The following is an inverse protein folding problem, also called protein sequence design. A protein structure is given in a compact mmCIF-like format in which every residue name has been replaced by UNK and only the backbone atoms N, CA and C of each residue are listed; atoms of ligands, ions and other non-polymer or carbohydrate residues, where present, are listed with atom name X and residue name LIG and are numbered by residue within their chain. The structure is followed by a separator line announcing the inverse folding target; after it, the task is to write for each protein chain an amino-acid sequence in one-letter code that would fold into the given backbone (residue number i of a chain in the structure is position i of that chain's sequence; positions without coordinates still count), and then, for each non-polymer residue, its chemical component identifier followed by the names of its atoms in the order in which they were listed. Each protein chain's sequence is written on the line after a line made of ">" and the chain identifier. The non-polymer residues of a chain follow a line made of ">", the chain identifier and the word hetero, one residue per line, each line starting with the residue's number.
data_IF_529257238275
#
_entry.id   IF_529257238275
#
_cell.length_a   1.000
_cell.length_b   1.000
_cell.length_c   1.000
_cell.angle_alpha   90.00
_cell.angle_beta   90.00
_cell.angle_gamma   90.00
#
_symmetry.space_group_name_H-M   'P 1'
#
loop_
_entity.id
_entity.type
_entity.pdbx_description
1 polymer ?
#
# COMPACT_ATOMS: atom_id res chain seq x y z
N UNK A 1 -15.90 9.30 1.02
CA UNK A 1 -15.29 8.84 0.04
C UNK A 1 -14.28 8.56 0.60
N UNK A 2 -13.92 6.72 0.53
CA UNK A 2 -12.87 6.22 0.75
C UNK A 2 -12.33 5.87 0.22
N UNK A 3 -10.95 5.21 0.75
CA UNK A 3 -9.38 5.17 -0.66
C UNK A 3 -9.06 4.03 -0.24
N UNK A 4 -8.84 3.63 -1.63
CA UNK A 4 -7.80 1.63 -1.29
C UNK A 4 -6.78 1.57 -1.78
N UNK A 5 -5.41 1.75 -1.57
CA UNK A 5 -4.22 1.57 -2.17
C UNK A 5 -3.93 0.14 -2.45
N UNK A 6 -3.62 -0.08 -3.54
CA UNK A 6 -3.44 -1.73 -3.76
C UNK A 6 -2.05 -1.21 -4.87
N UNK A 7 -1.01 -2.71 -4.05
CA UNK A 7 0.19 -2.65 -4.09
C UNK A 7 1.29 -3.33 -4.60
N UNK A 8 2.13 -3.91 -5.06
CA UNK A 8 2.73 -4.58 -5.28
C UNK A 8 3.86 -4.98 -4.16
N UNK A 9 4.43 -4.60 -3.46
CA UNK A 9 5.48 -4.47 -2.34
C UNK A 9 6.20 -3.69 -3.22
N UNK A 10 7.40 -2.98 -2.01
CA UNK A 10 8.51 -2.06 -2.43
C UNK A 10 8.31 -0.73 -3.33
N UNK A 11 6.71 -0.30 -3.35
CA UNK A 11 6.72 0.69 -4.42
C UNK A 11 6.39 2.15 -3.48
N UNK A 12 6.92 2.11 -2.30
CA UNK A 12 6.85 3.31 -1.74
C UNK A 12 5.02 3.66 -0.92
N UNK A 13 4.56 2.64 -1.15
CA UNK A 13 3.09 2.87 -0.82
C UNK A 13 2.75 3.10 0.05
N UNK A 14 3.52 2.95 1.49
CA UNK A 14 3.31 3.84 2.91
C UNK A 14 3.59 5.34 2.61
N UNK A 15 4.24 5.37 1.67
CA UNK A 15 4.59 7.59 1.61
C UNK A 15 3.56 7.61 0.82
N UNK A 16 2.82 7.03 -0.23
CA UNK A 16 1.73 7.69 -0.97
C UNK A 16 0.31 7.31 0.28
N UNK A 17 0.29 6.43 1.26
CA UNK A 17 -1.25 6.25 2.28
C UNK A 17 -0.51 7.70 2.88
N UNK A 18 0.61 7.93 3.53
CA UNK A 18 0.24 9.15 5.00
C UNK A 18 0.27 10.31 3.88
N UNK A 19 0.95 10.50 2.92
CA UNK A 19 0.54 11.70 1.95
C UNK A 19 -0.91 12.46 1.79
N UNK A 20 -1.27 10.98 1.19
CA UNK A 20 -2.97 10.88 0.65
C UNK A 20 -3.70 11.57 2.25
N UNK A 21 -3.48 10.52 2.96
CA UNK A 21 -3.97 11.05 4.40
C UNK A 21 -4.17 12.36 5.14
N UNK A 22 -2.42 12.54 5.30
CA UNK A 22 -2.31 14.34 5.61
C UNK A 22 -3.02 15.54 4.35
N UNK A 23 -2.74 14.90 3.06
CA UNK A 23 -3.65 16.07 2.39
C UNK A 23 -5.16 16.42 2.52
N UNK A 24 -5.64 14.91 2.56
CA UNK A 24 -7.29 15.11 2.51
C UNK A 24 -7.35 15.64 4.35
N UNK A 25 -6.52 15.94 5.75
CA UNK A 25 -6.71 16.31 6.46
C UNK A 25 -6.62 17.61 6.51
N UNK A 26 -5.30 17.93 6.04
CA UNK A 26 -5.51 19.61 5.78
C UNK A 26 -6.24 20.13 4.70
N UNK A 27 -7.03 19.73 4.21
CA UNK A 27 -8.66 19.64 3.43
C UNK A 27 -9.63 19.56 4.27
N UNK A 28 -9.64 19.51 5.63
CA UNK A 28 -10.46 19.73 6.43
C UNK A 28 -11.33 18.48 6.84
N UNK A 29 -10.88 16.99 6.40
CA UNK A 29 -11.71 16.27 5.43
C UNK A 29 -11.61 15.13 6.99
N UNK A 30 -11.87 14.75 7.61
CA UNK A 30 -11.54 13.82 8.76
C UNK A 30 -11.28 12.29 8.30
N UNK A 31 -10.32 12.11 8.24
CA UNK A 31 -9.53 10.68 7.62
C UNK A 31 -8.77 10.08 8.37
N UNK A 32 -9.03 8.45 8.57
CA UNK A 32 -8.13 7.75 9.13
C UNK A 32 -7.45 6.79 8.48
N UNK A 33 -6.46 6.59 8.67
CA UNK A 33 -5.25 5.65 7.91
C UNK A 33 -4.94 4.72 8.73
N UNK A 34 -5.98 3.43 8.87
CA UNK A 34 -5.52 1.87 9.56
C UNK A 34 -4.55 1.28 8.86
N UNK A 35 -3.70 1.86 8.01
CA UNK A 35 -2.15 0.90 7.55
C UNK A 35 -2.78 -0.54 6.91
N UNK A 36 -2.38 -1.49 7.04
CA UNK A 36 -2.82 -2.37 6.31
C UNK A 36 -4.39 -3.50 6.64
N UNK A 37 -4.44 -3.77 5.65
CA UNK A 37 -6.41 -4.05 5.75
C UNK A 37 -6.05 -5.71 6.29
N UNK A 38 -5.42 -6.34 5.74
CA UNK A 38 -4.51 -7.49 6.39
C UNK A 38 -4.30 -7.98 7.43
N UNK A 39 -3.51 -7.09 8.01
CA UNK A 39 -3.07 -6.97 9.54
C UNK A 39 -4.19 -6.76 10.74
N UNK A 40 -4.96 -8.47 10.66
CA UNK A 40 -5.97 -8.26 11.64
C UNK A 40 -6.33 -6.84 13.05
N UNK A 41 -5.41 -7.47 14.04
CA UNK A 41 -5.30 -7.04 14.92
C UNK A 41 -4.91 -5.52 15.26
N UNK A 42 -4.66 -4.83 14.45
CA UNK A 42 -4.08 -3.37 14.34
C UNK A 42 -5.09 -3.05 13.34
N UNK A 43 -6.33 -3.68 12.45
CA UNK A 43 -6.80 -2.88 12.20
C UNK A 43 -8.36 -3.01 12.94
N UNK A 44 -8.59 -3.80 13.74
CA UNK A 44 -8.98 -4.18 14.89
C UNK A 44 -8.94 -2.55 15.43
N UNK A 45 -7.78 -2.41 15.63
CA UNK A 45 -7.77 -1.23 16.96
C UNK A 45 -7.66 0.12 16.31
N UNK A 46 -7.44 0.39 14.90
CA UNK A 46 -7.21 1.20 14.39
C UNK A 46 -8.12 1.98 13.80
N UNK A 47 -9.43 1.08 13.24
CA UNK A 47 -11.00 1.26 12.92
C UNK A 47 -11.71 1.23 13.59
N UNK A 48 -12.07 0.84 14.84
CA UNK A 48 -13.35 0.59 15.49
C UNK A 48 -12.55 1.45 17.06
N UNK A 49 -11.39 1.53 17.20
CA UNK A 49 -10.75 2.31 18.65
C UNK A 49 -10.56 3.50 18.08
N UNK A 50 -9.58 4.08 17.05
CA UNK A 50 -8.83 5.05 16.24
C UNK A 50 -7.82 5.33 17.22
N UNK A 51 -7.20 4.17 17.94
CA UNK A 51 -5.82 3.76 18.87
C UNK A 51 -4.47 3.30 17.63
N UNK A 52 -3.93 4.03 17.04
CA UNK A 52 -2.64 3.65 16.88
C UNK A 52 -2.24 3.26 17.85
N UNK A 53 -1.83 2.00 17.96
CA UNK A 53 -0.57 1.59 19.04
C UNK A 53 0.97 1.64 18.65
N UNK A 54 1.46 2.97 19.49
CA UNK A 54 2.91 3.02 19.02
C UNK A 54 3.53 1.84 19.33
N UNK A 55 3.42 1.14 19.66
CA UNK A 55 4.17 -0.54 19.29
C UNK A 55 4.12 -0.94 18.20
N UNK A 56 4.81 -0.93 17.00
CA UNK A 56 4.81 -1.65 15.71
C UNK A 56 5.68 -2.91 16.02
N UNK A 57 5.16 -3.71 16.41
CA UNK A 57 5.51 -5.01 16.64
C UNK A 57 5.34 -5.64 15.08
N UNK A 58 6.30 -5.55 13.84
CA UNK A 58 6.35 -6.20 12.44
C UNK A 58 5.12 -7.81 12.76
N UNK A 59 5.65 -8.24 13.52
CA UNK A 59 4.83 -9.28 13.98
C UNK A 59 3.46 -9.26 13.15
N UNK A 60 3.50 -9.45 12.49
CA UNK A 60 2.27 -9.88 11.53
C UNK A 60 1.23 -10.52 12.25
N UNK A 61 0.76 -10.45 13.11
CA UNK A 61 -0.35 -11.05 13.85
C UNK A 61 -1.68 -11.04 13.03
N UNK A 62 -2.20 -12.53 12.38
CA UNK A 62 -2.86 -12.82 11.17
C UNK A 62 -4.38 -13.20 12.51
N UNK A 63 -4.39 -12.66 13.14
CA UNK A 63 -5.40 -13.07 14.38
C UNK A 63 -6.44 -12.68 13.74
N UNK A 64 -7.03 -11.98 12.71
CA UNK A 64 -8.45 -12.00 12.33
C UNK A 64 -8.87 -12.78 11.00
N UNK A 65 -9.81 -12.90 10.96
CA UNK A 65 -10.03 -13.94 9.44
C UNK A 65 -10.40 -12.88 8.62
N UNK A 66 -10.27 -13.38 7.44
CA UNK A 66 -10.65 -12.14 6.66
C UNK A 66 -12.42 -11.83 6.71
N UNK A 67 -13.51 -12.78 7.07
CA UNK A 67 -14.71 -12.35 7.72
C UNK A 67 -15.22 -11.45 8.25
N UNK A 68 -13.56 -11.25 9.43
CA UNK A 68 -13.88 -10.12 10.62
C UNK A 68 -13.52 -9.32 9.93
N UNK A 69 -12.69 -9.28 9.19
CA UNK A 69 -12.27 -7.88 8.36
C UNK A 69 -12.95 -7.06 7.37
N UNK A 70 -13.57 -7.92 6.63
CA UNK A 70 -14.86 -7.47 5.81
C UNK A 70 -16.32 -7.01 6.75
N UNK A 71 -16.16 -7.82 7.91
CA UNK A 71 -17.27 -7.17 9.31
C UNK A 71 -17.01 -5.82 9.86
N UNK A 72 -15.71 -5.61 9.84
CA UNK A 72 -15.47 -4.24 10.07
C UNK A 72 -15.38 -3.22 9.53
N UNK A 73 -14.91 -3.27 8.09
CA UNK A 73 -14.82 -2.35 6.79
C UNK A 73 -16.75 -1.57 7.11
N UNK A 74 -17.06 -2.85 6.76
CA UNK A 74 -18.81 -2.62 6.15
C UNK A 74 -19.64 -1.79 7.82
N UNK A 75 -18.83 -1.99 8.78
CA UNK A 75 -18.94 -1.17 10.34
C UNK A 75 -18.57 0.27 10.44
N UNK A 76 -17.19 0.77 9.46
CA UNK A 76 -16.54 1.71 9.86
C UNK A 76 -17.17 3.12 9.22
N UNK A 77 -17.36 3.45 10.55
CA UNK A 77 -17.48 4.92 10.41
C UNK A 77 -17.12 6.03 9.91
N UNK A 78 -15.84 5.84 10.09
CA UNK A 78 -14.79 6.64 9.44
C UNK A 78 -14.50 6.90 7.81
N UNK A 79 -14.04 8.15 7.75
CA UNK A 79 -13.43 7.66 6.28
C UNK A 79 -12.05 7.63 5.84
N UNK A 80 -12.22 6.33 5.17
CA UNK A 80 -10.81 5.55 5.22
C UNK A 80 -9.67 5.86 4.48
N UNK A 81 -8.75 6.20 4.59
CA UNK A 81 -7.34 5.80 3.55
C UNK A 81 -6.65 4.04 3.57
N UNK A 82 -6.81 3.35 3.28
CA UNK A 82 -6.64 1.75 3.37
C UNK A 82 -5.17 1.32 2.06
N UNK A 83 -4.58 0.67 2.72
CA UNK A 83 -3.68 -0.34 1.84
C UNK A 83 -3.91 -1.61 2.00
N UNK A 84 -3.63 -2.34 1.12
CA UNK A 84 -2.99 -4.08 0.67
C UNK A 84 -2.24 -3.79 -0.03
N UNK A 85 -1.36 -5.16 0.15
CA UNK A 85 0.05 -5.43 -0.41
C UNK A 85 -0.60 -6.96 -1.13
N UNK A 86 -0.25 -7.14 -2.66
CA UNK A 86 -0.69 -8.26 -2.88
C UNK A 86 0.09 -9.58 -2.08
N UNK A 87 1.50 -9.68 -1.48
CA UNK A 87 2.19 -10.44 -1.30
C UNK A 87 1.48 -10.86 0.29
N UNK A 88 0.73 -10.24 1.22
CA UNK A 88 -0.09 -10.43 2.11
C UNK A 88 -1.02 -11.41 2.35
N UNK A 89 -1.68 -10.97 0.51
CA UNK A 89 -3.02 -12.25 0.12
C UNK A 89 -2.50 -13.78 -0.27
N UNK A 90 -1.02 -13.69 -0.68
CA UNK A 90 -0.33 -14.64 -0.99
C UNK A 90 0.09 -15.67 0.53
N UNK A 91 0.82 -14.76 1.49
CA UNK A 91 1.21 -15.43 2.34
C UNK A 91 0.01 -15.77 3.58
N UNK A 92 -1.36 -15.25 3.48
CA UNK A 92 -2.30 -15.43 3.96
C UNK A 92 -2.84 -17.06 3.69
N UNK A 93 -3.31 -16.98 2.34
CA UNK A 93 -3.65 -18.28 1.51
C UNK A 93 -2.93 -19.37 2.02
N UNK A 94 -1.21 -19.14 1.55
CA UNK A 94 -0.06 -20.42 1.84
C UNK A 94 -0.56 -21.11 3.28
N UNK A 95 -1.29 -19.99 4.50
CA UNK A 95 -1.14 -20.59 5.94
C UNK A 95 -2.31 -20.70 6.91
N UNK A 96 -3.52 -19.81 6.48
CA UNK A 96 -4.48 -19.39 7.57
C UNK A 96 -5.92 -19.32 6.56
N UNK A 97 -5.88 -18.94 5.42
CA UNK A 97 -7.36 -18.84 4.54
C UNK A 97 -7.03 -19.45 3.53
N UNK A 98 -8.46 -19.40 3.08
CA UNK A 98 -9.13 -20.12 1.98
C UNK A 98 -9.41 -18.88 0.59
N UNK A 99 -9.00 -19.43 -0.58
CA UNK A 99 -9.27 -18.95 -2.10
C UNK A 99 -10.79 -18.07 -2.03
N UNK A 100 -11.55 -18.63 -1.68
CA UNK A 100 -13.28 -18.24 -1.29
C UNK A 100 -13.75 -17.46 -0.77
N UNK A 101 -13.03 -16.76 0.46
CA UNK A 101 -12.63 -15.74 1.30
C UNK A 101 -12.35 -14.35 0.70
N UNK A 102 -11.37 -14.58 0.05
CA UNK A 102 -11.07 -13.38 -0.81
C UNK A 102 -12.02 -12.64 -1.95
N UNK A 103 -13.11 -14.02 -2.59
CA UNK A 103 -14.21 -13.66 -3.75
C UNK A 103 -15.26 -12.13 -2.77
N UNK A 104 -15.70 -12.69 -2.07
CA UNK A 104 -16.62 -11.23 -0.45
C UNK A 104 -15.71 -10.56 -0.08
N UNK A 105 -14.46 -10.81 0.44
CA UNK A 105 -13.47 -9.71 0.61
C UNK A 105 -13.37 -8.55 -0.68
N UNK A 106 -12.91 -8.72 -1.80
CA UNK A 106 -12.71 -8.09 -3.01
C UNK A 106 -13.91 -7.05 -3.36
N UNK A 107 -15.19 -7.97 -3.19
CA UNK A 107 -16.45 -7.19 -3.53
C UNK A 107 -17.07 -6.26 -2.41
N UNK A 108 -16.70 -6.83 -1.27
CA UNK A 108 -16.54 -5.91 0.20
C UNK A 108 -15.56 -4.19 -0.33
N UNK A 109 -14.46 -4.29 -0.81
CA UNK A 109 -13.48 -3.81 -0.87
C UNK A 109 -14.29 -2.88 -1.89
N UNK A 110 -14.77 -3.41 -3.02
CA UNK A 110 -15.38 -2.69 -4.17
C UNK A 110 -16.22 -2.19 -4.04
N UNK A 111 -17.53 -2.15 -2.63
CA UNK A 111 -18.60 -1.46 -2.18
C UNK A 111 -18.03 -0.74 -1.21
N UNK A 112 -16.68 -0.64 -0.33
CA UNK A 112 -16.30 0.24 0.42
C UNK A 112 -15.32 1.48 0.28
N UNK A 113 -14.83 1.17 -0.69
CA UNK A 113 -13.69 1.92 -1.24
C UNK A 113 -14.59 2.98 -2.66
N UNK A 114 -14.71 4.12 -2.11
CA UNK A 114 -15.03 4.90 -3.70
C UNK A 114 -13.85 5.19 -4.86
N UNK A 115 -12.75 5.05 -4.21
CA UNK A 115 -11.34 4.94 -5.31
C UNK A 115 -10.15 3.92 -4.95
N UNK A 116 -10.13 3.45 -5.95
CA UNK A 116 -9.03 2.24 -5.35
C UNK A 116 -7.77 3.03 -6.34
N UNK A 117 -6.69 3.10 -5.83
CA UNK A 117 -5.42 4.01 -6.56
C UNK A 117 -4.54 2.40 -6.74
N UNK A 118 -4.24 2.19 -8.09
CA UNK A 118 -3.65 1.25 -8.49
C UNK A 118 -2.24 1.38 -8.36
N UNK A 119 -1.14 1.58 -7.66
CA UNK A 119 0.30 2.14 -7.57
C UNK A 119 0.77 1.13 -8.70
N UNK A 120 1.72 1.80 -9.93
CA UNK A 120 1.89 1.54 -11.03
C UNK A 120 3.36 1.59 -10.65
N UNK A 121 4.09 1.35 -11.62
CA UNK A 121 6.00 1.39 -11.65
C UNK A 121 6.30 0.69 -13.13
N UNK A 122 7.46 1.37 -13.72
CA UNK A 122 8.03 0.46 -14.73
C UNK A 122 9.03 -0.85 -13.71
N UNK A 123 8.20 -2.04 -14.91
CA UNK A 123 8.53 -3.53 -13.98
C UNK A 123 9.84 -3.65 -14.00
N UNK A 124 10.70 -3.07 -14.89
CA UNK A 124 12.29 -3.19 -14.65
C UNK A 124 12.73 -2.57 -13.65
N UNK A 125 12.44 -1.38 -13.58
CA UNK A 125 12.68 -0.55 -12.32
C UNK A 125 12.52 -1.18 -11.00
N UNK A 126 11.52 -1.80 -10.97
CA UNK A 126 10.37 -2.24 -9.80
C UNK A 126 11.47 -4.40 -10.03
N UNK A 127 12.10 -4.63 -10.35
CA UNK A 127 12.80 -5.89 -10.53
C UNK A 127 13.86 -5.12 -9.87
N UNK A 128 14.50 -4.33 -10.99
CA UNK A 128 16.05 -3.90 -10.06
C UNK A 128 16.07 -2.92 -8.19
N UNK A 129 14.97 -2.54 -8.19
CA UNK A 129 15.24 -2.15 -6.76
C UNK A 129 14.93 -3.47 -5.74
N UNK A 130 14.25 -4.18 -6.31
CA UNK A 130 14.33 -5.38 -5.43
C UNK A 130 15.44 -6.28 -5.11
N UNK A 131 16.27 -6.34 -6.54
CA UNK A 131 17.82 -7.07 -6.66
C UNK A 131 18.53 -5.98 -5.71
N UNK A 132 18.02 -4.79 -5.52
CA UNK A 132 19.34 -4.26 -4.92
C UNK A 132 19.08 -4.56 -3.75
N UNK A 133 17.50 -4.61 -2.75
CA UNK A 133 17.27 -4.61 -1.50
C UNK A 133 18.09 -6.17 -1.32
N UNK A 134 17.77 -7.21 -1.70
CA UNK A 134 17.91 -8.37 -1.67
C UNK A 134 19.68 -8.68 -1.37
N UNK A 135 20.46 -7.78 -1.78
CA UNK A 135 22.14 -7.78 -1.83
C UNK A 135 22.26 -7.01 -1.15
N UNK A 136 21.51 -5.96 -0.71
CA UNK A 136 22.61 -5.12 0.32
C UNK A 136 21.62 -5.49 1.98
N UNK A 137 20.61 -5.59 1.98
CA UNK A 137 20.19 -5.75 3.30
C UNK A 137 19.58 -4.45 3.46
N UNK A 138 19.23 -3.58 2.83
CA UNK A 138 19.01 -1.91 2.49
C UNK A 138 17.30 -2.47 2.70
N UNK A 139 16.57 -3.30 3.05
CA UNK A 139 14.90 -2.98 3.43
C UNK A 139 14.98 -1.87 4.01
N UNK A 140 15.20 -1.68 5.04
CA UNK A 140 14.92 -0.72 6.43
C UNK A 140 15.77 0.63 6.59
N UNK A 141 16.64 1.08 4.67
CA UNK A 141 17.29 2.67 4.59
C UNK A 141 16.00 3.28 4.81
N UNK A 142 15.78 4.26 5.63
CA UNK A 142 15.19 5.33 5.39
C UNK A 142 15.31 6.80 5.73
N UNK A 143 16.94 6.54 5.40
CA UNK A 143 17.77 7.84 5.30
C UNK A 143 18.44 7.95 4.07
N UNK A 144 17.70 9.31 2.78
CA UNK A 144 17.36 9.34 1.90
C UNK A 144 19.03 9.96 1.53
N UNK A 145 19.55 10.78 2.11
CA UNK A 145 21.11 10.83 2.31
C UNK A 145 21.83 10.08 1.94
N UNK A 146 22.37 9.02 2.89
CA UNK A 146 22.40 7.62 2.78
C UNK A 146 22.74 6.70 1.30
N UNK A 147 21.54 7.29 0.61
CA UNK A 147 21.51 6.37 -0.72
C UNK A 147 22.13 7.24 -1.55
N UNK A 148 22.41 8.28 -1.68
CA UNK A 148 23.11 9.39 -2.88
C UNK A 148 24.43 9.16 -3.14
N UNK A 149 25.02 8.79 -1.79
CA UNK A 149 26.44 8.41 -2.17
C UNK A 149 27.00 7.09 -2.29
N UNK A 150 26.23 6.12 -2.37
CA UNK A 150 26.45 4.92 -2.99
C UNK A 150 26.52 4.44 -4.06
N UNK A 151 27.66 4.18 -5.17
CA UNK A 151 28.05 3.44 -6.20
C UNK A 151 27.96 2.07 -6.10
N UNK A 152 26.86 1.48 -6.42
CA UNK A 152 27.18 0.14 -6.43
C UNK A 152 27.59 -0.49 -7.89
N UNK A 153 28.73 -1.45 -7.93
CA UNK A 153 28.87 -1.60 -8.88
C UNK A 153 28.17 -3.59 -8.54
N UNK A 154 27.37 -4.18 -9.10
CA UNK A 154 26.91 -5.49 -8.39
C UNK A 154 26.26 -6.22 -9.45
N UNK A 155 26.52 -7.20 -9.45
CA UNK A 155 26.11 -8.63 -9.76
C UNK A 155 24.79 -8.63 -10.04
N UNK A 156 23.52 -8.19 -10.71
CA UNK A 156 22.23 -8.90 -10.63
C UNK A 156 21.90 -10.64 -10.89
N UNK A 157 21.29 -11.13 -9.57
CA UNK A 157 21.10 -12.70 -9.55
C UNK A 157 19.70 -12.45 -10.88
N UNK A 158 19.73 -13.00 -12.09
CA UNK A 158 19.17 -12.98 -13.20
C UNK A 158 17.89 -13.74 -12.83
N UNK A 159 17.29 -14.85 -12.17
CA UNK A 159 16.70 -15.60 -11.78
C UNK A 159 15.92 -14.76 -10.95
N UNK A 160 16.23 -13.89 -9.45
CA UNK A 160 15.43 -13.81 -9.12
C UNK A 160 15.03 -12.65 -9.85
N UNK A 161 15.53 -12.03 -10.47
CA UNK A 161 15.09 -10.84 -11.40
C UNK A 161 14.09 -11.18 -12.17
N UNK A 162 14.33 -11.92 -13.15
CA UNK A 162 13.10 -12.43 -13.57
C UNK A 162 11.83 -12.69 -12.78
N UNK A 163 11.96 -13.38 -11.36
CA UNK A 163 11.09 -13.50 -10.34
C UNK A 163 9.92 -12.65 -10.28
N UNK A 164 10.91 -11.53 -9.73
CA UNK A 164 9.76 -10.00 -9.71
C UNK A 164 9.20 -9.73 -10.54
N UNK A 165 9.67 -9.82 -11.81
CA UNK A 165 9.31 -9.19 -13.00
C UNK A 165 7.81 -10.10 -13.32
N UNK A 166 8.08 -11.24 -13.16
CA UNK A 166 6.73 -12.21 -12.97
C UNK A 166 5.80 -11.81 -11.83
N UNK A 167 6.21 -11.49 -10.70
CA UNK A 167 5.86 -10.96 -9.28
C UNK A 167 4.90 -10.05 -9.64
N UNK A 168 5.53 -8.99 -10.36
CA UNK A 168 4.68 -7.48 -10.60
C UNK A 168 3.66 -7.98 -11.57
N UNK A 169 4.14 -8.89 -12.96
CA UNK A 169 2.71 -8.79 -13.99
C UNK A 169 1.65 -9.81 -13.14
N UNK A 170 1.72 -10.85 -12.44
CA UNK A 170 0.86 -11.38 -11.57
C UNK A 170 0.15 -10.24 -10.32
N UNK A 171 1.04 -8.84 -9.99
CA UNK A 171 0.20 -7.95 -8.76
C UNK A 171 -0.37 -7.28 -10.32
N UNK A 172 -0.20 -6.64 -11.10
CA UNK A 172 -1.37 -6.15 -12.09
C UNK A 172 -2.25 -7.05 -12.58
N UNK A 173 -1.91 -8.35 -13.12
CA UNK A 173 -3.19 -8.90 -13.82
C UNK A 173 -4.55 -9.22 -12.14
N UNK A 174 -3.83 -9.48 -10.99
CA UNK A 174 -4.82 -9.24 -9.93
C UNK A 174 -5.57 -8.11 -9.29
N UNK A 175 -4.94 -7.31 -9.82
CA UNK A 175 -5.88 -5.70 -9.23
C UNK A 175 -7.04 -5.38 -10.76
N UNK A 176 -6.70 -6.14 -11.94
CA UNK A 176 -7.21 -5.46 -13.08
C UNK A 176 -8.60 -6.26 -12.89
N UNK A 177 -8.50 -7.67 -12.05
CA UNK A 177 -9.33 -8.76 -12.66
C UNK A 177 -10.35 -8.79 -11.00
N UNK A 178 -9.56 -8.55 -9.92
CA UNK A 178 -10.49 -8.06 -8.62
C UNK A 178 -11.13 -6.75 -8.26
N UNK A 179 -10.73 -5.66 -9.45
CA UNK A 179 -11.55 -4.39 -8.84
C UNK A 179 -11.83 -3.84 -9.83
N UNK A 180 -12.51 -2.63 -9.50
CA UNK A 180 -13.12 -1.81 -10.01
C UNK A 180 -12.90 -0.23 -9.50
N UNK A 181 -13.03 0.68 -10.38
CA UNK A 181 -13.09 2.14 -10.10
C UNK A 181 -11.69 2.86 -9.55
N UNK A 182 -10.58 1.76 -10.91
CA UNK A 182 -9.25 1.52 -10.51
C UNK A 182 -8.54 3.72 -11.20
N UNK A 183 -8.11 3.84 -10.16
CA UNK A 183 -7.17 5.40 -10.44
C UNK A 183 -5.56 4.53 -10.52
N UNK A 184 -4.44 4.88 -11.52
CA UNK A 184 -3.44 4.64 -11.90
C UNK A 184 -2.52 5.63 -11.13
N UNK A 185 -1.65 5.56 -9.67
CA UNK A 185 -0.91 6.11 -9.65
C UNK A 185 0.50 5.52 -9.84
N UNK A 186 1.08 6.73 -10.84
CA UNK A 186 2.84 6.27 -11.45
C UNK A 186 3.28 6.71 -10.26
N UNK A 187 4.01 5.50 -9.81
CA UNK A 187 5.20 5.77 -8.01
C UNK A 187 6.18 7.07 -8.57
N UNK A 188 6.54 7.40 -9.76
CA UNK A 188 7.91 8.04 -10.00
C UNK A 188 7.17 9.39 -10.49
N UNK A 189 6.37 9.64 -11.05
CA UNK A 189 5.60 11.33 -11.23
C UNK A 189 5.44 11.31 -9.88
N UNK A 190 4.53 10.47 -8.92
CA UNK A 190 4.01 10.44 -7.49
C UNK A 190 5.36 11.16 -6.64
N UNK A 191 6.54 10.37 -6.86
CA UNK A 191 7.90 10.71 -5.98
C UNK A 191 8.15 11.69 -6.34
N UNK A 192 8.16 12.88 -7.92
CA UNK A 192 8.88 14.16 -8.05
C UNK A 192 8.02 14.77 -7.90
N UNK A 193 6.31 15.04 -8.00
CA UNK A 193 5.82 15.91 -7.68
C UNK A 193 4.09 15.21 -7.12
N UNK A 194 4.20 14.95 -5.86
CA UNK A 194 3.14 14.49 -5.43
C UNK A 194 2.01 15.65 -4.87
N UNK A 195 2.35 16.59 -4.48
CA UNK A 195 1.02 17.94 -4.55
C UNK A 195 0.21 17.50 -6.09
N UNK A 196 0.64 17.39 -6.88
CA UNK A 196 -0.06 17.75 -8.36
C UNK A 196 -0.65 16.11 -8.54
N UNK A 197 -0.11 14.96 -7.91
CA UNK A 197 -0.79 13.47 -7.98
C UNK A 197 -1.72 13.74 -6.93
N UNK A 198 -1.22 13.83 -6.07
CA UNK A 198 -2.62 14.23 -4.69
C UNK A 198 -3.97 14.62 -5.39
N UNK A 199 -3.35 16.25 -5.74
CA UNK A 199 -4.98 17.07 -6.45
C UNK A 199 -5.68 16.04 -7.68
N UNK A 200 -4.89 15.46 -8.26
CA UNK A 200 -5.63 14.69 -9.81
C UNK A 200 -6.10 13.60 -8.87
N UNK A 201 -5.72 13.13 -7.50
CA UNK A 201 -6.90 11.77 -6.98
C UNK A 201 -7.51 12.36 -6.18
N UNK A 202 -7.72 13.63 -5.52
CA UNK A 202 -8.48 14.55 -4.83
C UNK A 202 -9.76 15.23 -5.39
N UNK A 203 -9.04 16.02 -5.94
CA UNK A 203 -9.69 17.31 -6.66
C UNK A 203 -9.84 17.99 -5.65
N UNK A 204 -8.38 18.37 -4.27
CA UNK A 204 -8.67 19.33 -4.13
C UNK A 204 -7.54 19.96 -4.03
N UNK A 205 -7.30 21.73 -3.66
CA UNK A 205 -6.05 22.52 -3.90
C UNK A 205 -5.52 22.27 -2.66
N UNK A 206 -4.16 22.08 -2.22
CA UNK A 206 -3.70 22.48 -1.07
C UNK A 206 -2.32 22.21 -1.07
N UNK A 207 -1.70 23.00 -1.21
CA UNK A 207 0.13 22.98 -1.16
C UNK A 207 0.16 22.15 0.00
N UNK A 208 1.24 21.22 0.00
CA UNK A 208 1.33 19.86 1.48
C UNK A 208 2.71 19.66 1.37
N UNK A 209 3.32 19.82 0.66
CA UNK A 209 4.87 19.03 0.78
C UNK A 209 5.92 19.53 1.03
N UNK A 210 5.64 20.85 1.31
CA UNK A 210 6.80 21.95 1.80
C UNK A 210 7.00 21.08 3.57
N UNK A 211 6.37 20.50 3.90
CA UNK A 211 6.34 19.75 5.58
C UNK A 211 6.40 18.22 5.99
N UNK A 212 6.52 17.56 4.74
CA UNK A 212 6.62 15.98 4.87
C UNK A 212 8.35 16.30 4.79
N UNK A 213 8.69 16.66 5.71
CA UNK A 213 10.09 15.86 6.32
C UNK A 213 9.29 14.33 7.34
N UNK A 214 9.93 13.67 6.15
CA UNK A 214 9.49 11.87 6.33
C UNK A 214 10.56 11.46 6.43
#
# INVERSE_FOLDING_TARGET
>A
MNYLILTPDGVGSTYLQRALTVYLNCAGKDYYNPHELLNGLQLKNDILLRKQDASYNWLYEYSQTVENICSMLQQAKNKLVCRIAKYHITRRLQQYDHTEDYEKFYQVCNKVFDKKLFCTRDPFEYAMSWSIRNKTDMLNMYNVKERKDMHFSMDVDVNFFKQKLSEYGAYEFWVKDNFTNLVAVDYDKFHYNPDNELHNITGYEHAVTSKFDI
#
